data_IF_843080071116
#
_entry.id   IF_843080071116
#
_cell.length_a   1.000
_cell.length_b   1.000
_cell.length_c   1.000
_cell.angle_alpha   90.00
_cell.angle_beta   90.00
_cell.angle_gamma   90.00
#
_symmetry.space_group_name_H-M   'P 1'
#
loop_
_entity.id
_entity.type
_entity.pdbx_description
1 polymer ?
#
# COMPACT_ATOMS: atom_id res chain seq x y z
N UNK A 1 -8.11 21.81 0.98
CA UNK A 1 -7.96 21.34 1.87
C UNK A 1 -6.51 20.12 1.79
N UNK A 2 -6.57 19.69 0.24
CA UNK A 2 -6.03 18.40 -0.54
C UNK A 2 -4.55 20.20 -0.43
N UNK A 3 -4.37 20.88 -1.18
CA UNK A 3 -3.06 21.74 -0.86
C UNK A 3 -2.49 21.92 0.89
N UNK A 4 -3.72 21.93 1.30
CA UNK A 4 -3.04 22.48 3.25
C UNK A 4 -2.56 20.95 3.41
N UNK A 5 -2.90 20.08 3.28
CA UNK A 5 -2.50 18.77 3.92
C UNK A 5 -0.53 18.39 3.30
N UNK A 6 -1.23 18.96 1.45
CA UNK A 6 0.92 18.87 1.07
C UNK A 6 1.78 19.72 1.76
N UNK A 7 1.42 20.73 2.12
CA UNK A 7 2.09 21.96 2.43
C UNK A 7 2.42 21.82 3.84
N UNK A 8 1.66 20.96 4.86
CA UNK A 8 1.75 20.82 6.37
C UNK A 8 2.41 19.61 6.19
N UNK A 9 2.20 18.46 5.49
CA UNK A 9 3.01 17.42 5.70
C UNK A 9 1.33 16.48 7.57
N UNK A 10 0.57 17.21 7.18
CA UNK A 10 -0.49 16.52 8.08
C UNK A 10 -1.34 16.78 8.24
N UNK A 11 -2.42 16.00 8.66
CA UNK A 11 -3.76 15.38 8.90
C UNK A 11 -4.67 16.58 9.79
N UNK A 12 -3.97 17.05 10.77
CA UNK A 12 -4.40 18.10 11.80
C UNK A 12 -5.22 19.16 11.14
N UNK A 13 -6.37 19.75 11.04
CA UNK A 13 -6.71 20.83 10.47
C UNK A 13 -6.09 21.99 10.91
N UNK A 14 -5.74 22.22 12.33
CA UNK A 14 -4.94 23.20 12.94
C UNK A 14 -3.47 23.17 12.21
N UNK A 15 -2.75 22.26 11.87
CA UNK A 15 -1.39 22.24 10.61
C UNK A 15 -1.85 23.28 9.82
N UNK A 16 -3.49 22.48 9.01
CA UNK A 16 -4.00 23.28 7.73
C UNK A 16 -3.82 24.59 7.35
N UNK A 17 -4.45 25.23 8.98
CA UNK A 17 -4.60 26.92 8.74
C UNK A 17 -3.47 27.33 8.78
N UNK A 18 -2.01 26.82 9.88
CA UNK A 18 -0.85 27.51 9.62
C UNK A 18 -0.51 27.23 8.37
N UNK A 19 -0.71 26.55 7.14
CA UNK A 19 0.01 26.17 6.06
C UNK A 19 -0.95 26.81 4.62
N UNK A 20 -2.09 27.82 5.18
CA UNK A 20 -2.23 28.37 4.33
C UNK A 20 -2.66 29.53 4.20
N UNK A 21 -2.41 30.61 3.52
CA UNK A 21 -2.36 32.09 3.31
C UNK A 21 -3.54 32.89 3.84
N UNK A 22 -4.68 32.04 4.72
CA UNK A 22 -5.46 32.75 4.65
C UNK A 22 -5.72 33.83 5.80
N UNK A 23 -5.95 35.60 5.20
CA UNK A 23 -6.28 36.63 6.35
C UNK A 23 -7.63 36.31 7.34
N UNK A 24 -8.06 35.08 8.06
CA UNK A 24 -8.96 34.78 8.42
C UNK A 24 -8.30 34.29 10.17
N UNK A 25 -9.55 34.50 11.26
CA UNK A 25 -9.32 33.76 11.85
C UNK A 25 -8.81 32.40 12.39
N UNK A 26 -7.94 32.10 12.58
CA UNK A 26 -7.63 29.94 12.86
C UNK A 26 -8.64 29.40 13.12
N UNK A 27 -9.70 29.47 14.02
CA UNK A 27 -10.89 29.02 14.71
C UNK A 27 -11.87 28.85 13.75
N UNK A 28 -11.80 29.88 12.87
CA UNK A 28 -12.79 30.29 11.67
C UNK A 28 -12.55 28.98 10.53
N UNK A 29 -10.98 29.20 9.88
CA UNK A 29 -10.74 27.91 8.95
C UNK A 29 -11.16 26.65 9.55
N UNK A 30 -10.37 26.20 10.75
CA UNK A 30 -10.55 24.92 11.05
C UNK A 30 -11.94 24.73 11.15
N UNK A 31 -12.93 25.40 11.45
CA UNK A 31 -14.25 25.05 11.13
C UNK A 31 -14.84 24.81 10.05
N UNK A 32 -14.22 25.68 9.16
CA UNK A 32 -14.52 25.57 7.57
C UNK A 32 -13.86 24.05 7.05
N UNK A 33 -12.74 23.72 7.38
CA UNK A 33 -12.70 22.46 7.18
C UNK A 33 -13.37 21.19 7.89
N UNK A 34 -13.79 21.19 8.96
CA UNK A 34 -14.19 20.52 9.72
C UNK A 34 -15.94 20.58 9.34
N UNK A 35 -16.45 21.52 9.03
CA UNK A 35 -17.71 21.69 8.23
C UNK A 35 -17.67 20.70 7.20
N UNK A 36 -16.83 20.82 6.26
CA UNK A 36 -16.59 20.35 4.92
C UNK A 36 -16.52 18.68 5.26
N UNK A 37 -15.43 18.61 6.22
CA UNK A 37 -15.23 17.01 6.58
C UNK A 37 -16.56 16.07 6.92
N UNK A 38 -17.48 17.09 7.49
CA UNK A 38 -18.90 16.45 8.37
C UNK A 38 -19.72 17.34 7.53
N UNK A 39 -19.81 17.42 6.19
CA UNK A 39 -21.02 17.34 4.92
C UNK A 39 -21.25 16.28 4.55
N UNK A 40 -22.73 15.80 4.95
CA UNK A 40 -23.28 14.67 4.11
C UNK A 40 -23.56 14.87 2.87
N UNK A 41 -23.28 15.70 1.99
CA UNK A 41 -24.02 16.02 0.61
C UNK A 41 -22.73 15.67 -0.08
N UNK A 42 -21.17 15.42 0.38
CA UNK A 42 -20.09 15.11 -0.26
C UNK A 42 -20.27 13.62 -0.61
N UNK A 43 -20.16 12.93 -1.36
CA UNK A 43 -20.20 11.77 -2.08
C UNK A 43 -18.55 11.38 -2.34
N UNK A 44 -18.15 10.72 -1.52
CA UNK A 44 -17.05 10.67 -1.50
C UNK A 44 -16.10 9.60 -2.76
N UNK A 45 -16.78 8.91 -2.68
CA UNK A 45 -16.73 7.87 -4.12
C UNK A 45 -17.00 8.09 -5.44
N UNK A 46 -18.31 9.28 -5.41
CA UNK A 46 -18.53 10.29 -7.11
C UNK A 46 -17.29 11.01 -7.04
N UNK A 47 -16.51 12.08 -6.35
CA UNK A 47 -15.13 12.49 -6.14
C UNK A 47 -14.31 11.89 -6.46
N UNK A 48 -13.82 10.79 -6.14
CA UNK A 48 -12.92 9.85 -6.46
C UNK A 48 -12.88 9.19 -7.59
N UNK A 49 -14.09 8.56 -7.86
CA UNK A 49 -13.48 7.95 -9.17
C UNK A 49 -13.73 8.81 -10.31
N UNK A 50 -13.77 10.19 -10.81
CA UNK A 50 -13.40 10.78 -11.50
C UNK A 50 -11.75 10.97 -11.52
N UNK A 51 -10.92 11.12 -10.46
CA UNK A 51 -9.53 11.40 -9.85
C UNK A 51 -8.89 10.08 -10.23
N UNK A 52 -9.61 9.18 -9.96
CA UNK A 52 -9.06 7.90 -10.13
C UNK A 52 -9.19 7.43 -11.30
N UNK A 53 -10.11 7.10 -12.24
CA UNK A 53 -10.19 6.82 -13.59
C UNK A 53 -8.99 8.11 -14.45
N UNK A 54 -8.94 9.50 -14.32
CA UNK A 54 -8.35 9.72 -14.78
C UNK A 54 -7.22 9.72 -14.67
N UNK A 55 -6.67 9.46 -13.25
CA UNK A 55 -5.04 8.83 -12.82
C UNK A 55 -4.67 7.83 -13.56
N UNK A 56 -5.41 6.66 -14.13
CA UNK A 56 -5.17 5.79 -14.44
C UNK A 56 -5.62 5.08 -15.60
N UNK A 57 -6.09 6.29 -16.84
CA UNK A 57 -6.59 6.21 -18.22
C UNK A 57 -5.34 6.16 -18.91
N UNK A 58 -3.99 6.35 -18.46
CA UNK A 58 -2.73 6.17 -19.28
C UNK A 58 -1.89 4.80 -18.30
N UNK A 59 -2.11 4.09 -17.93
CA UNK A 59 -1.79 3.13 -16.95
C UNK A 59 -1.55 1.99 -18.41
N UNK A 60 -0.25 2.35 -18.79
CA UNK A 60 0.73 1.63 -20.23
C UNK A 60 1.34 0.44 -19.02
N UNK A 61 1.32 -0.61 -18.04
CA UNK A 61 1.44 -1.75 -17.52
C UNK A 61 0.68 -2.56 -17.39
N UNK A 62 1.28 -4.15 -17.92
CA UNK A 62 0.48 -5.32 -18.37
C UNK A 62 -0.11 -5.81 -16.20
N UNK A 63 0.30 -4.85 -15.76
CA UNK A 63 0.40 -5.29 -13.71
C UNK A 63 -0.42 -4.37 -13.63
N UNK A 64 -1.27 -4.73 -11.79
CA UNK A 64 -1.45 -3.69 -10.93
C UNK A 64 -1.37 -4.36 -9.96
N UNK A 65 -0.19 -3.96 -8.82
CA UNK A 65 -0.17 -4.91 -7.03
C UNK A 65 -0.91 -4.00 -6.40
N UNK A 66 -1.96 -4.96 -5.70
CA UNK A 66 -2.97 -4.30 -4.80
C UNK A 66 -2.58 -4.91 -3.36
N UNK A 67 -3.27 -4.05 -2.39
CA UNK A 67 -2.79 -4.36 -0.71
C UNK A 67 -4.05 -4.38 -0.06
N UNK A 68 -4.78 -5.41 0.56
CA UNK A 68 -5.56 -5.01 1.57
C UNK A 68 -4.57 -4.52 3.16
N UNK A 69 -5.39 -3.53 3.51
CA UNK A 69 -5.08 -3.59 4.94
C UNK A 69 -6.24 -3.01 6.04
N UNK A 70 -5.86 -2.95 6.72
CA UNK A 70 -7.13 -2.34 7.94
C UNK A 70 -5.78 -1.48 8.42
N UNK A 71 -6.79 -0.45 9.67
CA UNK A 71 -5.98 0.74 10.23
C UNK A 71 -6.49 0.99 11.25
N UNK A 72 -6.37 0.95 12.56
CA UNK A 72 -6.98 1.56 13.74
C UNK A 72 -7.23 3.04 13.78
N UNK A 73 -7.89 3.36 13.33
CA UNK A 73 -8.06 5.49 13.40
C UNK A 73 -8.04 6.23 15.07
N UNK A 74 -9.10 4.92 15.49
CA UNK A 74 -9.58 5.12 16.86
C UNK A 74 -9.98 4.19 17.93
N UNK A 75 -10.39 4.08 18.35
CA UNK A 75 -10.78 2.82 19.45
C UNK A 75 -12.15 2.28 19.21
N UNK A 76 -12.61 3.16 18.58
CA UNK A 76 -13.67 2.30 17.88
C UNK A 76 -14.20 2.72 16.22
N UNK A 77 -13.11 3.38 15.07
CA UNK A 77 -13.07 3.39 14.09
C UNK A 77 -11.85 2.48 13.72
N UNK A 78 -12.54 1.76 12.48
CA UNK A 78 -11.31 0.50 11.71
C UNK A 78 -11.68 1.57 10.38
N UNK A 79 -10.29 1.65 9.53
CA UNK A 79 -10.23 1.69 8.09
C UNK A 79 -9.85 0.47 7.28
N UNK A 80 -10.62 0.18 6.29
CA UNK A 80 -10.66 -1.13 5.55
C UNK A 80 -10.02 -0.17 4.37
N UNK A 81 -8.76 -0.53 3.52
CA UNK A 81 -8.40 -0.03 2.18
C UNK A 81 -7.76 -1.21 1.40
N UNK A 82 -8.02 -0.47 0.28
CA UNK A 82 -7.53 -1.65 -0.97
C UNK A 82 -6.50 -0.07 -1.38
N UNK A 83 -5.26 -0.86 -1.55
CA UNK A 83 -4.16 0.20 -2.79
C UNK A 83 -3.51 -0.07 -3.08
N UNK A 84 -2.84 0.98 -4.13
CA UNK A 84 -2.00 0.25 -5.23
C UNK A 84 -0.52 0.50 -4.94
N UNK A 85 0.07 -0.47 -4.87
CA UNK A 85 1.19 -0.26 -4.26
C UNK A 85 2.29 0.44 -5.47
N UNK A 86 2.60 1.68 -5.31
CA UNK A 86 3.32 2.25 -6.40
C UNK A 86 4.31 3.62 -5.90
N UNK A 87 5.56 3.27 -6.89
CA UNK A 87 6.61 4.08 -6.06
C UNK A 87 7.29 3.97 -4.43
N UNK A 88 6.85 2.42 -4.23
CA UNK A 88 7.14 2.56 -2.41
C UNK A 88 6.00 3.34 -1.52
N UNK A 89 5.08 3.47 -2.13
CA UNK A 89 3.63 3.95 -1.21
C UNK A 89 2.36 2.97 -1.58
N UNK A 90 1.53 3.30 -0.35
CA UNK A 90 0.02 2.59 -0.78
C UNK A 90 -0.57 3.89 -1.16
N UNK A 91 -1.25 3.92 -2.37
CA UNK A 91 -2.90 5.15 -3.05
C UNK A 91 -3.15 4.11 -2.58
N UNK A 92 -4.94 4.68 -1.78
CA UNK A 92 -5.93 4.19 -1.75
C UNK A 92 -6.80 4.00 -2.95
N UNK A 93 -7.08 3.17 -3.69
CA UNK A 93 -8.00 3.10 -4.78
C UNK A 93 -9.72 2.67 -3.88
N UNK A 94 -9.72 1.95 -3.25
CA UNK A 94 -10.94 1.77 -2.14
C UNK A 94 -10.80 2.14 -0.54
N UNK A 95 -11.68 2.37 0.16
CA UNK A 95 -12.10 2.50 1.44
C UNK A 95 -13.21 2.39 1.79
N UNK A 96 -13.77 1.91 3.07
CA UNK A 96 -14.30 2.14 4.22
C UNK A 96 -13.89 2.55 5.69
N UNK A 97 -14.47 3.40 5.95
CA UNK A 97 -14.41 3.25 8.11
C UNK A 97 -15.36 2.66 8.78
N UNK A 98 -15.18 1.84 9.11
CA UNK A 98 -16.37 0.95 9.98
C UNK A 98 -15.94 1.62 11.47
N UNK A 99 -17.35 1.36 11.55
CA UNK A 99 -17.38 1.22 13.29
C UNK A 99 -17.20 -0.27 14.31
N UNK A 100 -16.14 -0.12 14.48
CA UNK A 100 -15.28 -1.41 14.78
C UNK A 100 -14.23 -1.10 16.01
N UNK A 101 -14.19 -2.06 16.42
CA UNK A 101 -13.10 -1.72 18.07
C UNK A 101 -11.77 -2.60 17.88
N UNK A 102 -11.83 -3.30 16.88
CA UNK A 102 -10.74 -4.10 16.45
C UNK A 102 -10.49 -4.13 14.83
N UNK A 103 -9.11 -4.42 14.49
CA UNK A 103 -8.77 -4.04 13.21
C UNK A 103 -9.01 -5.74 12.29
N UNK A 104 -9.12 -6.53 13.10
CA UNK A 104 -9.90 -8.09 12.58
C UNK A 104 -11.18 -7.71 11.92
N UNK A 105 -11.68 -8.00 10.78
CA UNK A 105 -12.85 -7.48 10.22
C UNK A 105 -12.58 -8.64 9.21
N UNK A 106 -14.16 -8.88 9.26
CA UNK A 106 -14.95 -10.13 8.60
C UNK A 106 -15.26 -9.72 6.71
N UNK A 107 -14.89 -10.56 6.30
CA UNK A 107 -15.30 -10.65 4.63
C UNK A 107 -16.39 -9.67 4.21
N UNK A 108 -17.45 -10.01 4.85
CA UNK A 108 -18.71 -9.31 4.49
C UNK A 108 -18.83 -7.54 4.98
N UNK A 109 -17.92 -7.00 5.70
CA UNK A 109 -17.44 -5.64 6.15
C UNK A 109 -16.41 -5.27 4.96
N UNK A 110 -15.97 -5.94 4.32
CA UNK A 110 -15.05 -5.18 3.28
C UNK A 110 -14.88 -5.70 1.99
N UNK A 111 -16.12 -6.65 1.21
CA UNK A 111 -16.72 -6.93 0.36
C UNK A 111 -16.82 -5.80 -0.50
N UNK A 112 -17.47 -4.79 -0.44
CA UNK A 112 -18.12 -3.23 -0.97
C UNK A 112 -16.72 -2.72 -1.53
N UNK A 113 -15.88 -2.33 -0.66
CA UNK A 113 -14.45 -2.03 -0.64
C UNK A 113 -13.77 -2.95 -1.65
N UNK A 114 -13.63 -3.81 -2.10
CA UNK A 114 -12.99 -5.21 -2.96
C UNK A 114 -13.93 -5.08 -4.00
N UNK A 115 -15.01 -4.97 -4.26
CA UNK A 115 -15.70 -4.29 -5.41
C UNK A 115 -15.64 -3.28 -5.87
N UNK A 116 -15.63 -2.39 -5.21
CA UNK A 116 -14.97 -0.61 -5.48
C UNK A 116 -13.94 -0.17 -6.25
N UNK A 117 -13.01 -1.30 -5.63
CA UNK A 117 -11.47 -1.17 -5.92
C UNK A 117 -11.15 -1.69 -7.34
N UNK A 118 -11.96 -2.80 -7.58
CA UNK A 118 -12.04 -3.64 -8.85
C UNK A 118 -12.75 -2.42 -10.10
N UNK A 119 -14.07 -1.69 -9.72
CA UNK A 119 -14.43 -1.15 -11.28
C UNK A 119 -13.58 -0.24 -11.19
N UNK A 120 -12.68 0.76 -10.15
CA UNK A 120 -11.57 1.74 -10.51
C UNK A 120 -10.63 1.25 -11.16
N UNK A 121 -10.27 0.13 -11.25
CA UNK A 121 -9.29 -0.77 -12.12
C UNK A 121 -9.40 -0.29 -13.68
N UNK A 122 -7.90 -0.55 -14.52
CA UNK A 122 -7.99 -0.31 -15.74
C UNK A 122 -8.67 -2.02 -16.66
N UNK A 123 -9.01 -1.62 -17.44
CA UNK A 123 -9.78 -3.15 -17.84
C UNK A 123 -8.24 -3.74 -18.86
N UNK A 124 -8.48 -4.96 -18.64
CA UNK A 124 -7.72 -5.99 -19.11
C UNK A 124 -6.01 -5.88 -18.49
N UNK A 125 -6.05 -5.41 -17.17
CA UNK A 125 -4.77 -5.41 -16.41
C UNK A 125 -4.46 -6.69 -15.42
N UNK A 126 -3.43 -7.06 -15.37
CA UNK A 126 -3.41 -8.32 -14.38
C UNK A 126 -2.96 -7.81 -13.20
N UNK A 127 -4.17 -8.24 -12.40
CA UNK A 127 -3.73 -7.48 -10.78
C UNK A 127 -3.50 -8.93 -9.51
N UNK A 128 -1.85 -8.24 -9.20
CA UNK A 128 -1.54 -8.83 -7.73
C UNK A 128 -2.14 -8.69 -6.59
N UNK A 129 -3.02 -9.49 -5.74
CA UNK A 129 -3.93 -8.85 -4.98
C UNK A 129 -2.80 -9.81 -3.70
N UNK A 130 -2.58 -8.68 -2.60
CA UNK A 130 -1.44 -9.04 -1.51
C UNK A 130 -2.48 -8.94 -0.44
N UNK A 131 -2.77 -10.12 0.87
CA UNK A 131 -3.01 -9.36 2.06
C UNK A 131 -2.73 -10.33 3.19
N UNK A 132 -2.62 -9.78 4.41
CA UNK A 132 -1.84 -9.84 5.46
C UNK A 132 -2.73 -11.24 5.96
N UNK A 133 -2.01 -12.41 6.78
CA UNK A 133 -2.29 -13.49 7.87
C UNK A 133 -4.18 -13.15 8.45
N UNK A 134 -4.40 -11.78 8.83
CA UNK A 134 -5.26 -11.13 9.21
C UNK A 134 -6.88 -11.92 8.65
N UNK A 135 -6.44 -11.86 7.13
CA UNK A 135 -7.46 -12.11 5.99
C UNK A 135 -7.43 -13.29 5.15
N UNK A 136 -7.01 -14.57 5.84
CA UNK A 136 -6.83 -15.51 5.66
C UNK A 136 -8.94 -16.25 5.44
N UNK A 137 -8.97 -15.69 4.66
CA UNK A 137 -10.68 -16.38 4.12
C UNK A 137 -11.14 -16.81 2.62
N UNK A 138 -11.51 -18.42 2.99
CA UNK A 138 -12.13 -19.09 1.52
C UNK A 138 -13.25 -17.90 1.00
N UNK A 139 -13.88 -16.99 1.82
CA UNK A 139 -14.86 -16.16 0.96
C UNK A 139 -14.05 -14.96 0.16
N UNK A 140 -12.86 -14.36 0.48
CA UNK A 140 -11.95 -13.61 -0.07
C UNK A 140 -11.55 -14.33 -1.36
N UNK A 141 -10.96 -15.12 -1.04
CA UNK A 141 -10.36 -16.33 -2.23
C UNK A 141 -11.09 -16.88 -3.12
N UNK A 142 -11.92 -17.18 -3.35
CA UNK A 142 -13.02 -17.59 -4.22
C UNK A 142 -13.57 -16.26 -5.12
N UNK A 143 -13.67 -15.34 -3.79
CA UNK A 143 -13.79 -13.91 -4.56
C UNK A 143 -13.08 -13.94 -5.83
N UNK A 144 -11.45 -13.51 -5.47
CA UNK A 144 -10.28 -13.34 -6.22
C UNK A 144 -10.31 -13.83 -7.09
N UNK A 145 -10.28 -15.95 -7.09
CA UNK A 145 -10.46 -16.66 -8.23
C UNK A 145 -11.48 -16.48 -9.26
N UNK A 146 -13.02 -15.65 -9.14
CA UNK A 146 -13.93 -15.64 -9.42
C UNK A 146 -13.11 -14.06 -10.72
N UNK A 147 -12.79 -13.38 -10.49
CA UNK A 147 -12.41 -11.99 -10.70
C UNK A 147 -10.92 -12.45 -11.74
N UNK A 148 -10.44 -13.51 -11.51
CA UNK A 148 -9.45 -13.83 -12.25
C UNK A 148 -8.23 -13.15 -11.55
N UNK A 149 -7.97 -12.51 -10.36
CA UNK A 149 -7.23 -11.93 -9.82
C UNK A 149 -6.23 -12.95 -9.49
N UNK A 150 -4.59 -12.85 -9.55
CA UNK A 150 -3.54 -13.52 -8.97
C UNK A 150 -3.85 -13.00 -7.41
N UNK A 151 -3.35 -13.95 -6.32
CA UNK A 151 -3.53 -13.35 -4.97
C UNK A 151 -2.10 -14.15 -4.53
N UNK A 152 -1.93 -13.22 -2.98
CA UNK A 152 -0.75 -13.20 -2.65
C UNK A 152 -0.98 -13.06 -0.87
N UNK A 153 -1.71 -14.66 0.11
CA UNK A 153 -2.34 -14.07 1.42
C UNK A 153 -1.06 -15.03 2.19
N UNK A 154 -0.26 -14.05 3.20
CA UNK A 154 0.41 -14.47 3.96
C UNK A 154 -0.77 -15.46 5.10
N UNK A 155 0.11 -16.85 5.35
CA UNK A 155 -1.14 -17.57 5.91
C UNK A 155 -0.11 -17.79 7.82
N UNK A 156 -1.01 -18.60 8.61
CA UNK A 156 -0.20 -18.52 10.25
C UNK A 156 0.43 -20.04 9.70
N UNK A 157 1.46 -20.40 10.14
CA UNK A 157 2.11 -21.93 10.60
C UNK A 157 0.91 -22.48 11.31
N UNK A 158 0.29 -22.81 11.89
CA UNK A 158 -0.64 -23.18 12.35
C UNK A 158 -2.03 -23.79 11.38
N UNK A 159 -2.15 -22.91 10.54
CA UNK A 159 -2.92 -23.04 9.40
C UNK A 159 -3.25 -24.48 8.93
N UNK A 160 -4.50 -24.98 8.75
CA UNK A 160 -4.48 -26.21 8.18
C UNK A 160 -4.89 -26.44 7.32
N UNK A 161 -3.86 -27.27 6.33
CA UNK A 161 -3.82 -27.39 4.63
C UNK A 161 -4.14 -28.87 4.32
N UNK A 162 -3.99 -28.59 3.40
CA UNK A 162 -3.57 -30.50 2.51
C UNK A 162 -2.74 -30.37 1.62
N UNK A 163 -2.07 -31.11 1.56
CA UNK A 163 -1.46 -31.43 0.55
C UNK A 163 -1.67 -33.01 -0.22
N UNK A 164 -2.19 -33.61 -0.94
CA UNK A 164 -2.57 -34.42 -1.78
C UNK A 164 -3.01 -35.40 -0.82
N UNK A 165 -3.97 -34.93 -0.15
CA UNK A 165 -5.11 -35.27 1.05
C UNK A 165 -4.65 -35.55 1.99
N UNK A 166 -3.27 -35.06 1.98
CA UNK A 166 -2.55 -35.12 3.61
C UNK A 166 -2.61 -34.03 4.54
N UNK A 167 -3.35 -34.26 5.65
CA UNK A 167 -3.30 -32.73 6.75
C UNK A 167 -2.50 -32.29 7.17
N UNK A 168 -1.88 -30.95 6.93
CA UNK A 168 -0.96 -30.43 7.08
C UNK A 168 -0.77 -29.18 7.49
N UNK A 169 0.09 -28.86 8.80
CA UNK A 169 -0.07 -27.46 9.07
C UNK A 169 1.27 -26.87 8.15
N UNK A 170 1.54 -25.52 8.43
CA UNK A 170 2.93 -24.62 7.67
C UNK A 170 4.20 -25.32 8.28
N UNK A 171 4.41 -25.23 9.78
CA UNK A 171 4.94 -25.43 10.72
C UNK A 171 5.40 -27.31 11.20
N UNK A 172 4.70 -28.18 10.25
CA UNK A 172 5.19 -29.26 9.90
C UNK A 172 6.36 -29.21 8.91
N UNK A 173 6.74 -28.17 8.18
CA UNK A 173 8.14 -28.07 7.27
C UNK A 173 9.50 -28.02 8.07
N UNK A 174 9.27 -27.55 9.18
CA UNK A 174 10.74 -27.73 10.29
C UNK A 174 11.78 -26.80 9.51
N UNK A 175 11.13 -26.12 8.55
CA UNK A 175 12.09 -24.82 7.88
C UNK A 175 13.45 -24.10 8.77
N UNK A 176 14.47 -24.48 8.36
CA UNK A 176 15.85 -23.98 8.40
C UNK A 176 15.90 -22.33 8.18
N UNK A 177 16.42 -21.73 8.78
CA UNK A 177 16.90 -20.57 8.46
C UNK A 177 17.53 -20.70 7.44
N UNK A 178 17.51 -19.89 5.97
CA UNK A 178 18.29 -19.49 4.90
C UNK A 178 17.56 -20.61 3.95
N UNK A 179 16.24 -21.20 4.04
CA UNK A 179 15.63 -22.33 3.24
C UNK A 179 14.44 -22.01 2.66
N UNK A 180 14.25 -22.22 1.68
CA UNK A 180 12.91 -21.99 1.75
C UNK A 180 12.20 -23.79 0.21
N UNK A 181 10.85 -24.12 0.89
CA UNK A 181 10.27 -24.80 0.25
C UNK A 181 9.08 -24.45 -0.65
N UNK A 182 9.31 -25.05 -1.89
CA UNK A 182 7.84 -24.85 -2.82
C UNK A 182 7.17 -25.66 -3.14
N UNK A 183 5.59 -25.75 -3.24
CA UNK A 183 4.49 -26.28 -3.38
C UNK A 183 3.83 -25.71 -4.27
N UNK A 184 3.77 -26.29 -5.41
CA UNK A 184 2.78 -25.62 -7.13
C UNK A 184 1.58 -26.38 -7.02
N UNK A 185 0.72 -26.12 -7.18
CA UNK A 185 -0.55 -27.30 -7.32
C UNK A 185 -1.37 -27.54 -6.42
N UNK A 186 -0.68 -28.27 -5.49
CA UNK A 186 -0.94 -29.55 -4.90
C UNK A 186 -1.16 -29.16 -3.36
N UNK A 187 -1.62 -27.96 -2.97
CA UNK A 187 -2.40 -27.51 -1.92
C UNK A 187 -3.83 -27.37 -2.26
N UNK A 188 -4.44 -27.66 -0.84
CA UNK A 188 -6.23 -27.45 -0.80
C UNK A 188 -6.09 -27.01 0.56
N UNK A 189 -6.82 -25.64 0.41
CA UNK A 189 -7.34 -25.04 1.64
C UNK A 189 -8.85 -25.18 1.50
N UNK A 190 -9.03 -26.13 2.70
CA UNK A 190 -10.39 -26.87 3.34
C UNK A 190 -10.69 -27.45 1.96
N UNK A 191 -12.50 -27.55 2.34
CA UNK A 191 -13.06 -28.88 0.73
C UNK A 191 -12.96 -28.84 -0.22
N UNK A 192 -13.03 -27.08 -0.50
CA UNK A 192 -13.14 -26.82 -1.91
C UNK A 192 -12.65 -25.32 -2.59
N UNK A 193 -11.23 -25.31 -2.28
CA UNK A 193 -10.02 -24.22 -2.73
C UNK A 193 -9.05 -25.55 -3.15
N UNK A 194 -8.57 -25.98 -4.59
CA UNK A 194 -8.19 -26.78 -4.70
C UNK A 194 -6.86 -26.20 -5.65
N UNK A 195 -5.91 -26.80 -6.13
CA UNK A 195 -4.92 -26.28 -6.90
C UNK A 195 -4.13 -25.06 -6.67
N UNK A 196 -3.97 -24.67 -5.12
CA UNK A 196 -3.08 -23.99 -4.72
C UNK A 196 -1.75 -23.94 -4.28
N UNK A 197 -0.99 -23.16 -4.56
CA UNK A 197 0.58 -23.66 -4.07
C UNK A 197 0.72 -22.59 -2.39
N UNK A 198 1.92 -23.02 -2.33
CA UNK A 198 2.51 -22.50 -0.84
C UNK A 198 3.94 -22.25 -1.26
N UNK A 199 3.96 -21.01 -0.96
CA UNK A 199 5.92 -20.65 -0.92
C UNK A 199 6.28 -20.40 0.95
N UNK A 200 6.94 -21.60 1.55
CA UNK A 200 7.32 -21.56 2.63
C UNK A 200 8.59 -21.13 2.57
N UNK A 201 9.14 -20.34 3.68
CA UNK A 201 10.25 -19.54 3.56
C UNK A 201 11.40 -19.48 4.54
N UNK A 202 12.33 -19.30 5.25
CA UNK A 202 12.88 -18.47 6.66
C UNK A 202 14.36 -17.83 5.88
N UNK A 203 13.76 -16.51 5.60
CA UNK A 203 14.68 -15.47 4.86
C UNK A 203 16.45 -15.55 6.61
N UNK A 204 17.33 -15.84 6.40
CA UNK A 204 18.37 -16.05 7.12
C UNK A 204 18.25 -14.59 8.19
N UNK A 205 17.53 -13.06 7.81
CA UNK A 205 17.85 -12.49 8.19
C UNK A 205 15.91 -12.14 9.03
N UNK A 206 15.16 -12.74 8.74
CA UNK A 206 13.99 -12.79 9.62
C UNK A 206 13.56 -13.66 10.83
N UNK A 207 12.94 -12.81 11.86
CA UNK A 207 13.06 -13.32 12.92
C UNK A 207 11.81 -14.32 13.13
N UNK A 208 10.97 -14.85 11.71
CA UNK A 208 10.35 -15.94 11.43
C UNK A 208 10.08 -16.44 9.95
N UNK A 209 9.59 -17.80 10.12
CA UNK A 209 9.14 -18.37 8.55
C UNK A 209 7.82 -17.24 7.79
N UNK A 210 8.23 -17.24 6.94
CA UNK A 210 7.07 -16.52 6.09
C UNK A 210 6.44 -17.96 5.27
N UNK A 211 4.73 -18.17 5.23
CA UNK A 211 4.43 -18.57 4.44
C UNK A 211 2.93 -17.95 3.40
N UNK A 212 3.63 -18.27 2.14
CA UNK A 212 2.61 -17.85 1.38
C UNK A 212 1.78 -18.37 0.77
N UNK A 213 0.54 -18.13 0.69
CA UNK A 213 -0.55 -18.63 0.17
C UNK A 213 -0.86 -17.88 -1.14
N UNK A 214 -1.06 -19.19 -2.22
CA UNK A 214 -1.23 -18.27 -3.59
C UNK A 214 -2.05 -18.86 -4.61
N UNK A 215 -2.55 -18.55 -5.66
CA UNK A 215 -3.55 -19.80 -6.79
C UNK A 215 -2.61 -19.85 -7.91
N UNK A 216 -1.23 -19.11 -8.12
CA UNK A 216 -0.19 -19.46 -9.57
C UNK A 216 0.90 -19.99 -8.88
N UNK A 217 1.86 -20.65 -9.71
CA UNK A 217 3.04 -21.48 -9.27
C UNK A 217 3.71 -20.43 -7.79
N UNK A 218 3.97 -21.83 -6.88
CA UNK A 218 5.27 -21.10 -5.91
C UNK A 218 6.38 -20.72 -6.80
N UNK A 219 7.25 -20.02 -6.24
CA UNK A 219 8.30 -19.62 -6.64
C UNK A 219 9.20 -18.44 -5.11
N UNK A 220 10.33 -18.29 -5.75
CA UNK A 220 10.79 -17.03 -4.36
C UNK A 220 11.08 -15.75 -5.03
N UNK A 221 10.50 -15.90 -6.26
CA UNK A 221 9.69 -14.44 -6.43
C UNK A 221 8.43 -13.91 -5.41
N UNK A 222 7.59 -15.27 -5.30
CA UNK A 222 6.54 -14.75 -3.92
C UNK A 222 6.76 -13.83 -2.84
N UNK A 223 8.21 -13.96 -2.12
CA UNK A 223 8.77 -13.40 -0.96
C UNK A 223 8.60 -12.29 -1.33
N UNK A 224 9.42 -11.83 -2.53
CA UNK A 224 9.93 -10.09 -2.99
C UNK A 224 8.43 -9.62 -3.25
N UNK A 225 7.17 -10.50 -3.90
CA UNK A 225 6.09 -9.58 -4.39
C UNK A 225 5.38 -9.19 -2.91
N UNK A 226 5.24 -10.18 -2.00
CA UNK A 226 4.63 -9.94 -0.47
C UNK A 226 5.27 -9.30 -0.09
N UNK A 227 6.76 -9.14 0.06
CA UNK A 227 7.88 -7.71 0.76
C UNK A 227 7.27 -6.61 0.32
N UNK A 228 6.74 -6.63 -0.36
CA UNK A 228 6.21 -4.80 -0.70
C UNK A 228 5.41 -4.47 -0.18
N UNK A 229 4.48 -5.29 0.13
CA UNK A 229 3.46 -4.85 1.26
C UNK A 229 4.45 -4.47 2.49
N UNK A 230 5.36 -4.46 2.99
CA UNK A 230 6.15 -4.57 4.47
C UNK A 230 7.13 -3.47 3.94
N UNK A 231 7.52 -3.46 2.95
CA UNK A 231 8.47 -2.05 2.29
C UNK A 231 7.99 -0.86 2.26
N UNK A 232 6.39 -1.09 2.46
CA UNK A 232 5.62 0.23 2.25
C UNK A 232 5.47 0.57 3.65
N UNK A 233 5.37 -0.57 5.09
CA UNK A 233 4.82 -0.15 6.17
C UNK A 233 6.01 0.20 6.56
N UNK A 234 7.41 0.07 6.53
CA UNK A 234 8.92 0.27 6.93
C UNK A 234 8.70 1.78 6.59
N UNK A 235 8.59 2.13 4.94
CA UNK A 235 9.08 3.31 4.55
C UNK A 235 8.14 4.31 5.30
N UNK A 236 6.67 3.67 5.56
CA UNK A 236 5.89 4.67 6.32
C UNK A 236 6.10 4.74 7.47
N UNK A 237 6.90 3.88 8.47
CA UNK A 237 7.41 4.06 9.81
C UNK A 237 8.67 4.73 9.74
N UNK A 238 9.68 4.53 8.80
CA UNK A 238 10.39 5.63 9.06
C UNK A 238 10.56 6.91 8.47
N UNK A 239 9.04 7.03 7.50
CA UNK A 239 8.79 8.78 7.94
C UNK A 239 7.94 9.51 8.31
N UNK A 240 8.34 8.88 9.73
CA UNK A 240 7.33 9.72 11.00
C UNK A 240 7.74 11.55 10.93
N UNK A 241 8.87 11.37 10.20
CA UNK A 241 9.02 13.30 9.66
C UNK A 241 8.03 13.86 8.46
N UNK A 242 7.32 12.78 7.81
CA UNK A 242 6.76 13.38 6.82
C UNK A 242 5.32 12.31 5.91
N UNK A 243 5.01 11.59 6.09
CA UNK A 243 3.73 10.76 6.02
C UNK A 243 2.24 11.25 6.99
N UNK A 244 1.41 11.03 6.05
CA UNK A 244 0.33 11.30 6.81
C UNK A 244 -0.48 10.30 7.24
N UNK A 245 -0.28 10.42 8.75
CA UNK A 245 -0.58 9.68 9.68
C UNK A 245 -2.36 9.72 9.98
N UNK A 246 -2.90 8.92 9.54
CA UNK A 246 -4.35 8.85 9.87
C UNK A 246 -4.74 8.80 11.00
N UNK A 247 -3.65 7.93 11.95
CA UNK A 247 -4.06 7.78 13.34
C UNK A 247 -3.75 8.84 14.17
N UNK A 248 -3.06 10.11 13.89
CA UNK A 248 -3.11 10.86 14.46
C UNK A 248 -4.14 12.48 14.06
N UNK A 249 -5.06 11.44 13.58
CA UNK A 249 -6.53 12.78 13.16
C UNK A 249 -7.10 12.47 14.64
N UNK A 250 -7.77 14.04 14.52
CA UNK A 250 -8.81 14.20 15.58
C UNK A 250 -10.06 14.19 14.95
N UNK A 251 -10.36 14.19 14.13
CA UNK A 251 -11.51 14.07 13.39
C UNK A 251 -12.42 12.89 13.47
N UNK A 252 -13.71 13.18 13.93
CA UNK A 252 -14.51 12.08 14.92
C UNK A 252 -15.37 11.76 13.48
N UNK A 253 -16.22 10.96 13.86
CA UNK A 253 -17.32 10.02 12.90
C UNK A 253 -16.70 9.34 11.65
N UNK A 254 -17.08 8.23 11.09
CA UNK A 254 -16.75 7.46 10.24
C UNK A 254 -16.48 7.86 8.52
N UNK A 255 -17.94 8.88 8.37
CA UNK A 255 -17.63 9.69 7.30
C UNK A 255 -17.10 10.58 6.77
N UNK A 256 -16.38 11.59 8.28
CA UNK A 256 -15.65 12.30 8.34
C UNK A 256 -14.07 12.03 7.72
N UNK A 257 -13.76 10.48 8.76
CA UNK A 257 -12.65 9.89 8.28
C UNK A 257 -12.64 9.66 7.01
N UNK A 258 -13.60 9.39 6.07
CA UNK A 258 -13.53 8.46 4.62
C UNK A 258 -13.29 9.73 3.91
N UNK A 259 -13.51 11.34 4.12
CA UNK A 259 -13.78 12.11 3.40
C UNK A 259 -12.35 12.77 3.65
N UNK A 260 -11.71 12.49 4.91
CA UNK A 260 -9.89 12.74 5.34
C UNK A 260 -8.99 11.87 4.34
N UNK A 261 -9.42 10.54 4.45
CA UNK A 261 -9.07 9.60 3.74
C UNK A 261 -8.49 10.40 2.01
N UNK A 262 -9.91 10.63 1.18
CA UNK A 262 -10.03 11.67 0.21
C UNK A 262 -9.02 12.10 0.11
N UNK A 263 -8.97 13.47 1.02
CA UNK A 263 -7.94 14.58 0.96
C UNK A 263 -6.51 14.15 0.70
N UNK A 264 -6.51 12.95 1.24
CA UNK A 264 -4.90 12.32 1.55
C UNK A 264 -4.65 11.63 0.38
N UNK A 265 -5.50 11.12 -0.35
CA UNK A 265 -5.24 9.75 -1.77
C UNK A 265 -5.39 11.22 -2.54
N UNK A 266 -5.56 11.87 -2.61
CA UNK A 266 -5.45 12.85 -3.92
C UNK A 266 -4.62 13.73 -3.88
N UNK A 267 -4.14 14.18 -2.68
CA UNK A 267 -2.61 14.09 -2.04
C UNK A 267 -1.36 13.63 -2.46
N UNK A 268 -1.76 12.50 -1.89
CA UNK A 268 -0.57 11.40 -2.51
C UNK A 268 -0.18 11.30 -3.89
N UNK A 269 -1.29 11.35 -4.63
CA UNK A 269 -1.24 11.40 -5.81
C UNK A 269 -0.60 12.38 -6.59
N UNK A 270 -1.16 13.64 -6.68
CA UNK A 270 -0.41 14.79 -6.64
C UNK A 270 0.81 14.71 -6.47
N UNK A 271 1.42 14.33 -5.56
CA UNK A 271 3.04 14.67 -4.89
C UNK A 271 3.69 13.85 -5.38
N UNK A 272 3.46 12.26 -5.63
CA UNK A 272 3.88 11.59 -6.31
C UNK A 272 4.16 12.13 -7.65
N UNK A 273 2.94 12.69 -8.62
CA UNK A 273 3.07 13.05 -9.61
C UNK A 273 4.00 14.50 -10.22
N UNK A 274 4.06 14.93 -9.26
CA UNK A 274 5.25 16.33 -9.54
C UNK A 274 6.59 15.60 -8.58
N UNK A 275 6.63 14.94 -8.63
CA UNK A 275 8.04 14.18 -8.36
C UNK A 275 8.82 13.19 -9.44
N UNK A 276 7.30 12.52 -9.95
CA UNK A 276 7.89 11.98 -11.69
C UNK A 276 8.48 13.24 -12.57
N UNK A 277 7.26 14.06 -12.16
CA UNK A 277 7.41 14.83 -13.58
C UNK A 277 8.86 15.85 -13.30
N UNK A 278 9.53 16.53 -11.94
CA UNK A 278 10.81 16.86 -11.78
C UNK A 278 11.85 15.85 -12.04
N UNK A 279 11.61 14.94 -11.98
CA UNK A 279 12.87 13.66 -12.20
C UNK A 279 13.07 13.52 -14.20
N UNK A 280 11.71 13.32 -14.54
CA UNK A 280 11.85 13.20 -15.72
C UNK A 280 12.36 14.62 -16.43
N UNK A 281 11.80 15.44 -16.10
CA UNK A 281 12.80 16.85 -17.14
C UNK A 281 13.94 17.08 -16.16
N UNK A 282 14.65 16.41 -15.23
CA UNK A 282 16.41 16.35 -15.12
C UNK A 282 16.08 17.78 -13.88
N UNK A 283 14.96 17.83 -13.41
CA UNK A 283 15.07 18.72 -12.39
C UNK A 283 15.25 18.67 -10.70
N UNK A 284 15.66 17.23 -10.84
CA UNK A 284 15.89 16.60 -10.34
C UNK A 284 16.99 17.24 -8.44
N UNK A 285 18.07 17.72 -9.09
CA UNK A 285 19.62 18.71 -8.43
C UNK A 285 18.67 19.85 -7.83
N UNK A 286 17.63 20.25 -7.73
CA UNK A 286 17.27 21.54 -8.07
C UNK A 286 16.49 21.01 -6.30
N UNK A 287 16.28 20.33 -6.03
CA UNK A 287 15.09 19.70 -4.93
C UNK A 287 16.08 18.45 -3.97
N UNK A 288 16.29 17.78 -4.67
CA UNK A 288 17.84 16.23 -4.07
C UNK A 288 19.11 16.99 -4.31
N UNK A 289 20.23 17.17 -3.39
CA UNK A 289 21.37 17.24 -3.79
C UNK A 289 22.12 16.23 -3.98
N UNK A 290 22.80 16.43 -4.92
CA UNK A 290 23.62 15.55 -5.45
C UNK A 290 24.41 14.41 -4.51
N UNK A 291 24.67 15.07 -3.46
CA UNK A 291 25.74 14.19 -2.35
C UNK A 291 24.76 13.61 -1.45
N UNK A 292 23.30 13.54 -1.80
CA UNK A 292 22.71 13.38 -0.44
C UNK A 292 21.61 11.91 -1.41
N UNK A 293 21.14 12.53 -2.65
CA UNK A 293 20.01 11.35 -3.44
C UNK A 293 19.65 10.36 -2.92
N UNK A 294 18.90 10.33 -2.31
CA UNK A 294 18.01 8.86 -1.76
C UNK A 294 16.49 9.82 -0.76
N UNK A 295 16.00 10.78 -1.55
CA UNK A 295 14.72 10.88 -1.33
C UNK A 295 13.54 10.41 -2.62
N UNK A 296 12.48 9.92 -1.86
CA UNK A 296 11.22 8.93 -2.83
C UNK A 296 11.05 10.39 -3.41
N UNK A 297 10.31 9.91 -4.45
CA UNK A 297 9.31 10.31 -5.46
C UNK A 297 8.77 11.44 -4.94
N UNK A 298 8.04 10.64 -3.90
CA UNK A 298 6.60 11.76 -3.02
C UNK A 298 7.49 12.69 -2.06
N UNK A 299 8.91 12.54 -1.70
CA UNK A 299 9.55 13.91 -0.82
C UNK A 299 9.84 14.75 -1.91
N UNK A 300 10.41 14.04 -3.32
CA UNK A 300 10.86 15.11 -4.43
C UNK A 300 9.78 16.16 -4.79
N UNK A 301 8.54 15.60 -4.70
CA UNK A 301 7.43 15.90 -5.68
C UNK A 301 6.62 17.19 -4.19
N UNK A 302 6.83 16.84 -3.06
CA UNK A 302 6.61 17.52 -2.06
C UNK A 302 7.62 18.96 -1.98
N UNK A 303 8.87 18.79 -1.96
CA UNK A 303 10.03 19.73 -2.12
C UNK A 303 9.82 20.52 -3.05
N UNK A 304 9.37 20.22 -4.36
CA UNK A 304 9.26 20.60 -5.55
C UNK A 304 7.87 21.59 -5.23
N UNK A 305 7.01 21.29 -4.36
CA UNK A 305 5.68 21.90 -4.53
C UNK A 305 6.11 23.17 -3.90
N UNK A 306 6.53 23.16 -2.50
CA UNK A 306 7.19 23.84 -1.47
C UNK A 306 7.84 24.83 -2.20
N UNK A 307 8.85 24.48 -3.07
CA UNK A 307 9.69 25.66 -3.93
C UNK A 307 8.95 26.34 -4.96
N UNK A 308 8.02 25.56 -5.44
CA UNK A 308 7.22 26.69 -6.56
C UNK A 308 6.26 27.62 -5.83
N UNK A 309 5.88 27.17 -5.17
CA UNK A 309 4.89 28.17 -3.99
C UNK A 309 5.84 29.60 -3.31
N UNK A 310 7.03 29.31 -3.03
CA UNK A 310 7.76 30.24 -2.64
C UNK A 310 8.50 31.14 -3.84
N UNK A 311 8.19 30.64 -4.94
CA UNK A 311 8.24 31.49 -6.19
C UNK A 311 7.56 32.03 -6.39
N UNK A 312 6.77 33.57 -6.34
CA UNK A 312 5.69 34.40 -6.65
C UNK A 312 4.94 34.03 -7.75
N UNK A 313 3.91 33.60 -8.35
CA UNK A 313 3.25 34.05 -9.69
C UNK A 313 3.43 32.84 -10.26
N UNK A 314 3.64 31.41 -9.75
CA UNK A 314 3.26 30.37 -10.82
C UNK A 314 1.85 29.44 -10.59
N UNK A 315 1.43 30.12 -11.47
CA UNK A 315 0.39 29.29 -11.49
C UNK A 315 0.38 27.11 -11.30
N UNK A 316 -0.12 26.55 -9.90
CA UNK A 316 0.23 25.32 -10.03
C UNK A 316 -0.49 24.59 -10.86
N UNK A 317 -0.23 23.79 -11.71
CA UNK A 317 -1.16 23.12 -13.05
C UNK A 317 -1.03 21.15 -12.36
N UNK A 318 -2.16 20.99 -11.57
CA UNK A 318 -1.24 19.53 -11.13
C UNK A 318 -2.28 18.16 -12.04
N UNK A 319 -1.25 17.10 -12.29
CA UNK A 319 -1.77 16.31 -13.13
C UNK A 319 -2.32 15.03 -12.25
N UNK A 320 -3.22 14.32 -12.63
CA UNK A 320 -3.31 13.04 -12.27
C UNK A 320 -3.40 11.77 -13.32
N UNK A 321 -1.86 11.28 -12.64
CA UNK A 321 -1.75 10.04 -14.09
C UNK A 321 -0.63 9.23 -13.08
N UNK A 322 -0.82 8.19 -13.05
CA UNK A 322 -0.24 6.86 -12.79
C UNK A 322 0.41 6.27 -13.80
N UNK A 323 1.76 5.70 -13.87
CA UNK A 323 2.44 5.40 -14.94
C UNK A 323 2.48 3.53 -14.54
N UNK A 324 2.87 2.92 -15.01
CA UNK A 324 3.32 1.62 -15.01
C UNK A 324 4.79 1.28 -15.13
N UNK A 325 5.26 2.22 -15.73
CA UNK A 325 6.70 1.81 -16.11
C UNK A 325 7.30 3.50 -15.40
N UNK A 326 8.41 3.64 -14.02
CA UNK A 326 9.44 4.36 -13.94
C UNK A 326 10.53 3.86 -13.85
N UNK A 327 11.97 4.66 -13.80
CA UNK A 327 13.18 4.33 -13.65
C UNK A 327 13.05 4.54 -12.00
N UNK A 328 14.01 3.62 -11.45
CA UNK A 328 14.42 3.26 -9.96
C UNK A 328 15.33 4.73 -10.17
N UNK A 329 14.65 5.22 -8.94
CA UNK A 329 15.67 6.27 -8.29
C UNK A 329 17.10 6.33 -8.41
N UNK A 330 18.25 7.24 -8.93
CA UNK A 330 19.54 6.66 -8.73
C UNK A 330 20.05 7.02 -7.17
N UNK A 331 20.82 6.62 -6.53
CA UNK A 331 21.11 6.92 -5.03
C UNK A 331 22.25 6.99 -5.18
N UNK A 332 23.42 8.00 -4.61
CA UNK A 332 24.79 8.52 -4.43
C UNK A 332 25.58 7.44 -3.93
N UNK A 333 26.91 7.55 -4.48
CA UNK A 333 27.51 5.79 -3.83
C UNK A 333 27.73 5.62 -2.14
N UNK A 334 27.68 7.48 -1.62
CA UNK A 334 28.36 7.12 -0.53
C UNK A 334 26.37 6.56 0.68
N UNK A 335 25.66 7.16 0.35
CA UNK A 335 24.39 6.19 0.24
C UNK A 335 24.07 5.07 -0.05
N UNK A 336 24.56 4.44 -0.84
CA UNK A 336 24.83 3.22 -1.64
C UNK A 336 24.79 1.77 -0.31
N UNK A 337 26.03 2.30 0.24
CA UNK A 337 26.01 1.75 1.33
C UNK A 337 26.04 1.89 2.54
N UNK A 338 25.09 2.90 2.97
CA UNK A 338 23.85 2.77 3.75
C UNK A 338 22.77 2.26 3.79
N UNK A 339 21.96 2.42 2.60
CA UNK A 339 21.43 2.03 2.30
C UNK A 339 21.47 0.10 1.85
N UNK A 340 22.57 -0.11 1.61
CA UNK A 340 22.82 -1.72 1.36
C UNK A 340 23.37 -1.97 3.12
N UNK A 341 23.91 -1.23 3.84
CA UNK A 341 23.41 -1.79 5.00
C UNK A 341 22.40 -1.80 5.57
N UNK A 342 21.36 -0.64 5.29
CA UNK A 342 19.93 -0.81 5.81
C UNK A 342 19.44 -2.03 5.13
N UNK A 343 19.62 -2.56 3.78
CA UNK A 343 19.00 -3.76 2.83
C UNK A 343 19.42 -5.00 3.50
N UNK A 344 20.89 -4.58 4.55
CA UNK A 344 21.40 -6.06 4.87
C UNK A 344 20.67 -6.42 6.57
N UNK A 345 20.04 -5.07 6.83
CA UNK A 345 19.35 -5.16 8.28
C UNK A 345 17.73 -5.37 8.51
N UNK A 346 17.39 -5.18 6.49
CA UNK A 346 16.02 -5.50 6.45
C UNK A 346 16.11 -6.70 5.48
N UNK A 347 15.44 -7.87 5.87
CA UNK A 347 15.14 -8.74 4.76
C UNK A 347 15.33 -9.15 4.01
N UNK A 348 15.97 -8.75 2.95
CA UNK A 348 16.03 -9.21 1.69
C UNK A 348 16.06 -10.67 2.25
N UNK A 349 14.87 -11.12 0.82
CA UNK A 349 14.66 -12.62 0.71
C UNK A 349 15.85 -13.67 0.24
N UNK A 350 16.75 -13.89 1.34
CA UNK A 350 18.26 -14.57 1.25
C UNK A 350 18.10 -16.25 2.03
N UNK A 351 17.75 -17.41 0.70
CA UNK A 351 17.61 -18.27 0.69
C UNK A 351 18.81 -18.98 0.36
N UNK A 352 19.55 -20.14 1.16
CA UNK A 352 20.75 -20.85 0.37
C UNK A 352 20.31 -21.82 -0.62
N UNK A 353 18.97 -22.28 -0.39
CA UNK A 353 18.67 -23.53 -1.38
C UNK A 353 17.00 -23.37 -1.16
N UNK A 354 16.26 -23.70 -2.37
CA UNK A 354 15.06 -23.96 -2.67
C UNK A 354 14.80 -25.39 -2.84
N UNK A 355 13.91 -25.92 -2.02
CA UNK A 355 12.99 -27.34 -2.34
C UNK A 355 11.82 -27.42 -3.55
N UNK A 356 11.99 -27.58 -4.22
CA UNK A 356 10.35 -28.18 -5.19
C UNK A 356 10.03 -29.25 -4.68
N UNK A 357 8.86 -29.29 -3.93
CA UNK A 357 8.22 -29.98 -3.69
C UNK A 357 6.88 -30.25 -4.04
N UNK A 358 6.95 -31.80 -4.48
CA UNK A 358 6.40 -32.50 -5.40
C UNK A 358 5.20 -32.96 -4.06
N UNK A 359 5.50 -33.46 -3.08
CA UNK A 359 4.53 -34.35 -1.59
C UNK A 359 5.74 -33.68 -0.39
N UNK A 360 4.27 -34.06 0.35
CA UNK A 360 5.08 -33.71 2.15
C UNK A 360 6.42 -34.35 2.33
N UNK A 361 7.53 -33.35 3.01
CA UNK A 361 8.78 -34.58 3.08
C UNK A 361 8.18 -35.12 4.38
N UNK A 362 8.96 -36.37 4.01
CA UNK A 362 8.78 -37.56 5.11
C UNK A 362 9.33 -37.70 6.45
#
# INVERSE_FOLDING_TARGET
>A
MVLAAILSQSITLGSWDIALPFDVNAASTIRRFSRWLHNFKIDTTRLYDAIIHDALQNWVGDRIILALDTSMLRDNACAVRVSIIYLGRAIPIAWSVLEHKSSSVKFADYKGVLVMARYRLPKGVEVIFLADRGFVSKKLMRQLNEWSWIWRIRIKGNQVLYCKDRRMTPKMLMLQKGNAMLFSGNIRFERNLEGLSLSAGWSRNAEEPWYILSNDDASAEKFMEYGMRFDIEEEFRDEKSGGFDLEKSRVEGTEALERLILVIAVATIITLNEGLAVVAEGNRKKVDAHWQRGLSYFQIGWRWILKQLYRVAVALQFKFELRAMYDPLPVAPTRKESVLRRKRKNPKWHFKSFILCHDLPV
#
